data_IF_851304460162
#
_entry.id   IF_851304460162
#
_cell.length_a   1.000
_cell.length_b   1.000
_cell.length_c   1.000
_cell.angle_alpha   90.00
_cell.angle_beta   90.00
_cell.angle_gamma   90.00
#
_symmetry.space_group_name_H-M   'P 1'
#
loop_
_entity.id
_entity.type
_entity.pdbx_description
1 polymer ?
#
# COMPACT_ATOMS: atom_id res chain seq x y z
N UNK A 1 -12.57 -11.67 2.39
CA UNK A 1 -11.46 -12.22 2.82
C UNK A 1 -10.55 -12.57 2.83
N UNK A 2 -9.17 -12.73 3.57
CA UNK A 2 -7.93 -12.52 3.89
C UNK A 2 -6.85 -13.43 2.32
N UNK A 3 -6.19 -13.22 1.58
CA UNK A 3 -5.84 -13.97 0.75
C UNK A 3 -4.09 -13.35 1.35
N UNK A 4 -3.11 -14.51 0.65
CA UNK A 4 -1.78 -14.29 0.42
C UNK A 4 -1.17 -13.73 -0.82
N UNK A 5 -0.69 -12.84 -0.95
CA UNK A 5 -0.12 -12.08 -2.00
C UNK A 5 1.51 -11.99 -2.18
N UNK A 6 2.38 -12.58 -2.91
CA UNK A 6 3.78 -12.70 -3.37
C UNK A 6 3.85 -10.82 -4.33
N UNK A 7 4.45 -10.04 -3.40
CA UNK A 7 5.43 -8.92 -4.22
C UNK A 7 6.61 -8.91 -4.12
N UNK A 8 7.00 -8.55 -5.64
CA UNK A 8 8.48 -8.59 -6.07
C UNK A 8 9.15 -7.19 -6.40
N UNK A 9 10.17 -7.35 -5.62
CA UNK A 9 11.04 -5.68 -5.76
C UNK A 9 12.35 -5.96 -5.70
N UNK A 10 13.49 -5.28 -6.47
CA UNK A 10 14.59 -5.56 -6.95
C UNK A 10 15.53 -6.65 -7.04
N UNK A 11 14.63 -7.94 -7.53
CA UNK A 11 14.88 -9.34 -6.87
C UNK A 11 14.72 -10.07 -5.61
N UNK A 12 14.20 -9.65 -4.90
CA UNK A 12 13.57 -9.96 -3.30
C UNK A 12 12.20 -10.05 -3.32
N UNK A 13 11.94 -11.55 -2.81
CA UNK A 13 10.09 -11.76 -2.65
C UNK A 13 9.70 -11.50 -1.34
N UNK A 14 8.80 -10.85 -1.52
CA UNK A 14 8.04 -10.79 0.10
C UNK A 14 6.68 -11.43 0.02
N UNK A 15 5.73 -12.17 0.85
CA UNK A 15 4.50 -12.69 0.85
C UNK A 15 3.99 -12.40 2.16
N UNK A 16 3.02 -11.63 1.66
CA UNK A 16 1.97 -10.63 2.38
C UNK A 16 0.47 -11.01 2.57
N UNK A 17 0.11 -11.35 3.40
CA UNK A 17 -1.76 -11.74 3.58
C UNK A 17 -2.13 -10.10 3.94
N UNK A 18 -2.92 -9.96 3.03
CA UNK A 18 -3.98 -8.56 2.27
C UNK A 18 -5.46 -8.96 2.23
N UNK A 19 -5.90 -7.97 2.89
CA UNK A 19 -7.39 -8.54 2.53
C UNK A 19 -7.96 -7.30 1.20
N UNK A 20 -8.38 -7.84 0.50
CA UNK A 20 -8.89 -7.65 -0.86
C UNK A 20 -10.58 -6.44 -0.41
N UNK A 21 -10.02 -5.55 -1.27
CA UNK A 21 -11.64 -4.38 -1.28
C UNK A 21 -12.13 -4.59 -2.55
N UNK A 22 -13.52 -4.52 -1.91
CA UNK A 22 -14.24 -4.73 -3.03
C UNK A 22 -14.27 -3.37 -4.05
N UNK A 23 -14.87 -3.18 -5.23
CA UNK A 23 -15.20 -2.41 -6.11
C UNK A 23 -15.57 -1.07 -5.23
N UNK A 24 -17.04 -1.29 -4.55
CA UNK A 24 -17.27 -0.40 -3.90
C UNK A 24 -16.63 0.44 -2.98
N UNK A 25 -15.54 -0.11 -2.11
CA UNK A 25 -14.94 0.28 -1.62
C UNK A 25 -13.60 1.06 -1.18
N UNK A 26 -13.38 1.26 -2.96
CA UNK A 26 -11.91 1.87 -3.72
C UNK A 26 -12.03 3.03 -3.11
N UNK A 27 -13.17 4.05 -3.36
CA UNK A 27 -13.20 5.05 -2.68
C UNK A 27 -12.68 5.32 -0.86
N UNK A 28 -12.82 4.26 0.02
CA UNK A 28 -13.06 4.66 1.53
C UNK A 28 -11.98 4.18 1.77
N UNK A 29 -11.09 3.27 1.12
CA UNK A 29 -9.52 2.84 1.83
C UNK A 29 -9.41 2.49 3.18
N UNK A 30 -8.02 3.18 3.40
CA UNK A 30 -8.19 3.00 4.84
C UNK A 30 -8.74 4.41 6.01
N UNK A 31 -9.78 5.25 5.13
CA UNK A 31 -10.14 6.34 5.97
C UNK A 31 -11.15 5.68 7.08
N UNK A 32 -11.23 6.30 8.13
CA UNK A 32 -12.01 5.93 9.26
C UNK A 32 -11.59 4.81 9.81
N UNK A 33 -10.41 3.81 9.72
CA UNK A 33 -9.89 2.88 10.50
C UNK A 33 -8.63 3.18 11.25
N UNK A 34 -8.63 2.20 12.17
CA UNK A 34 -7.62 2.09 13.24
C UNK A 34 -6.10 1.63 12.35
N UNK A 35 -4.87 1.65 13.28
CA UNK A 35 -3.66 1.24 12.65
C UNK A 35 -3.92 -0.40 13.05
N UNK A 36 -4.76 -0.81 13.75
CA UNK A 36 -4.69 -2.47 13.90
C UNK A 36 -5.78 -2.69 12.76
N UNK A 37 -5.64 -2.25 11.92
CA UNK A 37 -6.30 -2.66 10.84
C UNK A 37 -5.43 -4.13 10.00
N UNK A 38 -6.20 -4.41 8.86
CA UNK A 38 -5.87 -5.56 8.27
C UNK A 38 -5.02 -4.69 6.56
N UNK A 39 -4.03 -5.55 6.30
CA UNK A 39 -3.34 -4.80 5.28
C UNK A 39 -4.69 -4.72 4.27
N UNK A 40 -4.81 -4.17 3.34
CA UNK A 40 -5.96 -3.47 2.31
C UNK A 40 -5.12 -4.20 0.93
N UNK A 41 -6.02 -4.85 0.10
CA UNK A 41 -5.34 -4.80 -1.28
C UNK A 41 -6.65 -3.98 -2.44
N UNK A 42 -6.44 -3.32 -2.97
CA UNK A 42 -7.06 -2.69 -4.01
C UNK A 42 -6.29 -2.97 -5.71
N UNK A 43 -7.33 -3.10 -6.38
CA UNK A 43 -6.91 -3.78 -7.81
C UNK A 43 -7.70 -3.16 -8.80
N UNK A 44 -7.38 -2.48 -9.78
CA UNK A 44 -7.95 -1.82 -10.30
C UNK A 44 -8.14 -2.16 -11.75
N UNK A 45 -9.54 -2.10 -12.87
CA UNK A 45 -9.79 -2.53 -13.66
C UNK A 45 -8.83 -2.60 -15.10
N UNK A 46 -8.34 -1.46 -14.96
CA UNK A 46 -7.41 -0.88 -15.58
C UNK A 46 -5.95 0.18 -15.10
N UNK A 47 -4.67 0.01 -16.03
CA UNK A 47 -3.90 0.63 -15.33
C UNK A 47 -4.22 2.26 -15.15
N UNK A 48 -3.89 2.95 -14.09
CA UNK A 48 -4.58 3.65 -13.62
C UNK A 48 -3.54 4.77 -12.78
N UNK A 49 -3.31 6.20 -12.95
CA UNK A 49 -2.94 7.31 -12.12
C UNK A 49 -3.80 8.09 -10.74
N UNK A 50 -4.72 7.02 -10.34
CA UNK A 50 -5.59 7.42 -9.27
C UNK A 50 -5.00 8.15 -8.25
N UNK A 51 -5.18 8.89 -7.98
CA UNK A 51 -4.62 9.32 -6.46
C UNK A 51 -5.43 8.86 -5.20
N UNK A 52 -4.64 8.83 -4.56
CA UNK A 52 -4.85 8.58 -3.05
C UNK A 52 -5.11 9.51 -1.91
N UNK A 53 -6.51 9.56 -1.16
CA UNK A 53 -6.15 10.76 -0.42
C UNK A 53 -6.06 10.01 1.16
N UNK A 54 -5.62 10.70 1.99
CA UNK A 54 -5.26 10.57 3.56
C UNK A 54 -6.06 11.24 4.53
N UNK A 55 -6.97 11.91 4.20
CA UNK A 55 -7.91 12.93 5.05
C UNK A 55 -8.01 12.68 6.02
N UNK A 56 -8.78 11.41 5.93
CA UNK A 56 -9.41 10.61 7.33
C UNK A 56 -8.75 9.47 7.70
N UNK A 57 -6.89 9.31 7.68
CA UNK A 57 -6.55 8.50 8.11
C UNK A 57 -5.86 9.07 9.13
N UNK A 58 -5.43 8.29 10.57
CA UNK A 58 -5.00 8.93 11.85
C UNK A 58 -4.02 8.16 12.01
N UNK A 59 -3.10 7.61 11.05
CA UNK A 59 -1.94 6.68 11.11
C UNK A 59 -1.01 6.79 9.59
N UNK A 60 0.54 7.04 10.04
CA UNK A 60 1.38 6.53 8.87
C UNK A 60 0.94 4.91 8.49
N UNK A 61 0.91 4.98 7.09
CA UNK A 61 0.97 3.87 5.91
C UNK A 61 2.12 3.51 5.53
N UNK A 62 2.21 2.26 4.79
CA UNK A 62 3.31 2.38 3.67
C UNK A 62 2.17 1.99 2.63
N UNK A 63 2.30 2.99 1.12
CA UNK A 63 1.75 3.06 -0.02
C UNK A 63 2.20 2.17 -0.70
N UNK A 64 2.00 0.66 -1.51
CA UNK A 64 2.84 0.12 -2.20
C UNK A 64 2.16 0.06 -4.03
N UNK A 65 2.38 0.68 -4.75
CA UNK A 65 1.98 0.78 -6.26
C UNK A 65 2.66 -0.59 -7.18
N UNK A 66 1.52 -1.32 -7.48
CA UNK A 66 1.91 -2.66 -8.54
C UNK A 66 1.73 -3.01 -9.46
N UNK A 67 2.30 -3.38 -10.69
CA UNK A 67 1.96 -3.46 -11.90
C UNK A 67 0.85 -4.95 -11.56
N UNK A 68 -0.09 -5.44 -12.89
CA UNK A 68 -0.51 -6.99 -13.02
C UNK A 68 0.04 -7.58 -12.21
N UNK A 69 1.41 -8.13 -12.59
CA UNK A 69 1.91 -8.89 -12.16
C UNK A 69 2.89 -9.02 -10.89
N UNK A 70 2.38 -8.23 -9.87
CA UNK A 70 2.78 -7.82 -8.29
C UNK A 70 4.19 -7.32 -8.37
N UNK A 71 4.39 -6.86 -9.31
CA UNK A 71 5.79 -6.48 -9.13
C UNK A 71 5.79 -4.87 -8.92
N UNK A 72 6.61 -4.46 -7.69
CA UNK A 72 6.55 -3.14 -6.94
C UNK A 72 7.08 -1.91 -8.38
N UNK A 73 6.34 -0.86 -8.47
CA UNK A 73 6.42 -0.22 -9.31
C UNK A 73 6.66 1.32 -8.38
N UNK A 74 6.04 1.36 -7.50
CA UNK A 74 6.72 2.53 -6.52
C UNK A 74 5.56 2.38 -5.33
N UNK A 75 6.91 2.84 -3.98
CA UNK A 75 6.58 2.73 -2.82
C UNK A 75 6.43 4.01 -2.03
N UNK A 76 5.45 4.20 -1.36
CA UNK A 76 5.90 6.07 -0.35
C UNK A 76 5.10 5.94 1.24
N UNK A 77 5.89 5.90 1.96
CA UNK A 77 5.34 6.09 3.45
C UNK A 77 4.15 7.64 3.07
N UNK A 78 3.35 6.96 3.52
CA UNK A 78 1.97 8.09 3.58
C UNK A 78 1.76 9.04 4.92
N UNK A 79 1.74 10.11 5.55
CA UNK A 79 0.83 10.39 6.85
C UNK A 79 0.05 10.60 6.34
N UNK A 80 -0.87 11.01 8.15
CA UNK A 80 -1.61 11.68 8.22
C UNK A 80 -2.35 12.56 7.29
N UNK A 81 -3.54 13.00 7.05
CA UNK A 81 -3.72 14.28 6.55
C UNK A 81 -3.29 14.79 5.38
N UNK A 82 -3.62 13.82 4.30
CA UNK A 82 -2.77 14.73 2.98
C UNK A 82 -3.77 14.48 1.85
N UNK A 83 -3.79 15.58 1.51
CA UNK A 83 -5.22 15.54 0.59
C UNK A 83 -4.98 14.88 -1.05
N UNK A 84 -3.77 14.72 -1.45
CA UNK A 84 -3.35 14.24 -2.28
C UNK A 84 -2.22 13.18 -2.68
N UNK A 85 -2.06 12.17 -2.69
CA UNK A 85 -0.69 11.67 -3.24
C UNK A 85 -0.90 11.02 -4.86
N UNK A 86 -0.12 11.87 -5.14
CA UNK A 86 -0.68 11.32 -6.97
C UNK A 86 0.83 10.45 -7.05
N UNK A 87 0.38 9.09 -7.42
CA UNK A 87 1.27 8.14 -7.99
C UNK A 87 2.23 8.56 -9.61
N UNK A 88 3.74 8.35 -9.52
CA UNK A 88 4.60 8.89 -10.78
C UNK A 88 4.37 7.42 -11.80
N UNK A 89 3.64 6.32 -11.29
CA UNK A 89 3.74 5.56 -12.44
C UNK A 89 2.47 5.00 -12.44
N UNK A 90 1.88 4.39 -13.99
CA UNK A 90 0.63 3.50 -13.78
C UNK A 90 0.98 2.64 -12.94
N UNK A 91 -0.67 1.88 -12.62
CA UNK A 91 -0.83 0.78 -11.58
C UNK A 91 -1.74 0.45 -12.26
N UNK A 92 -1.86 -0.96 -11.60
CA UNK A 92 -3.17 -2.05 -11.74
C UNK A 92 -3.46 -2.83 -10.20
N UNK A 93 -2.50 -2.38 -9.16
CA UNK A 93 -3.21 -2.81 -7.70
C UNK A 93 -1.96 -1.72 -6.85
N UNK A 94 -2.62 -1.55 -6.12
CA UNK A 94 -2.24 -0.54 -4.82
C UNK A 94 -2.56 -1.61 -3.07
N UNK A 95 -1.18 -1.66 -2.64
CA UNK A 95 -1.53 -2.09 -1.15
C UNK A 95 -1.61 -1.04 -0.42
N UNK A 96 -2.27 -1.48 1.01
CA UNK A 96 -1.76 -0.52 2.42
C UNK A 96 -1.39 -1.24 3.28
N UNK A 97 -0.66 -0.93 3.65
CA UNK A 97 0.05 -1.19 5.22
C UNK A 97 -0.19 -0.11 6.31
N UNK A 98 -0.52 -0.52 7.10
CA UNK A 98 -0.52 0.65 8.41
C UNK A 98 1.26 0.47 8.60
N UNK A 99 1.18 1.27 9.28
CA UNK A 99 2.49 1.74 10.30
C UNK A 99 2.42 1.19 11.44
N UNK A 100 2.58 -0.43 11.70
CA UNK A 100 2.45 -0.72 13.41
C UNK A 100 3.66 -1.94 13.69
N UNK A 101 3.65 -2.23 14.57
CA UNK A 101 4.61 -3.35 15.33
C UNK A 101 4.58 -4.60 14.30
N UNK A 102 3.24 -5.22 14.01
CA UNK A 102 3.02 -6.12 13.31
C UNK A 102 3.55 -6.68 11.60
N UNK A 103 3.39 -5.19 11.50
CA UNK A 103 4.37 -4.43 9.90
C UNK A 103 5.67 -4.24 9.84
N UNK A 104 6.10 -4.81 10.95
CA UNK A 104 7.56 -4.00 10.99
C UNK A 104 8.56 -4.65 9.90
N UNK A 105 8.65 -6.19 9.71
CA UNK A 105 9.51 -6.81 8.83
C UNK A 105 9.00 -6.38 7.51
N UNK A 106 7.53 -5.77 6.95
CA UNK A 106 7.53 -5.53 6.02
C UNK A 106 7.99 -4.17 5.42
N UNK A 107 7.83 -3.17 6.33
CA UNK A 107 8.14 -1.54 6.23
C UNK A 107 9.45 -1.96 6.31
N UNK A 108 10.31 -2.65 7.13
CA UNK A 108 11.77 -2.56 7.09
C UNK A 108 12.62 -3.04 5.37
N UNK A 109 11.76 -3.89 4.94
CA UNK A 109 11.93 -4.74 3.56
C UNK A 109 11.68 -3.68 2.58
N UNK A 110 10.45 -2.95 2.61
CA UNK A 110 10.68 -1.63 1.66
C UNK A 110 11.06 -0.40 2.20
N UNK A 111 11.30 0.16 3.10
CA UNK A 111 11.98 1.28 3.68
C UNK A 111 13.00 1.34 4.11
N UNK A 112 13.92 -0.22 3.86
CA UNK A 112 15.56 -0.08 3.84
C UNK A 112 16.59 1.19 4.09
N UNK A 113 16.18 1.42 5.02
CA UNK A 113 17.28 2.45 6.10
C UNK A 113 18.42 3.19 4.20
N UNK A 114 17.71 4.02 4.06
CA UNK A 114 18.40 4.87 3.82
C UNK A 114 19.67 6.19 5.12
N UNK A 115 20.12 5.04 5.97
CA UNK A 115 21.85 5.64 6.26
C UNK A 115 22.38 5.94 4.90
N UNK A 116 22.67 7.22 3.95
CA UNK A 116 23.53 7.76 3.37
C UNK A 116 23.79 8.82 3.94
N UNK A 117 24.93 8.31 4.90
CA UNK A 117 25.52 9.64 5.30
C UNK A 117 25.52 10.75 5.61
#
# INVERSE_FOLDING_TARGET
>A
MKEEIAIFSRKKKIKLTVKRTGFFTKGIGLMFRTAKTDKLLFEFKKDTLASITSIFVFFPFLAIWLDEKNNVLEKRIVRPFIFAIRPQKKFRKLVEVPLNHKNRQIIDFFVEKRRKV
#
